data_IF_264290272562
#
_entry.id   IF_264290272562
#
_cell.length_a   1.000
_cell.length_b   1.000
_cell.length_c   1.000
_cell.angle_alpha   90.00
_cell.angle_beta   90.00
_cell.angle_gamma   90.00
#
_symmetry.space_group_name_H-M   'P 1'
#
loop_
_entity.id
_entity.type
_entity.pdbx_description
1 polymer ?
#
# COMPACT_ATOMS: atom_id res chain seq x y z
N UNK A 1 9.28 -16.58 15.18
CA UNK A 1 8.57 -15.21 15.30
C UNK A 1 7.41 -15.92 16.41
N UNK A 2 7.48 -14.39 17.09
CA UNK A 2 6.27 -14.61 17.65
C UNK A 2 4.86 -14.65 17.27
N UNK A 3 3.65 -15.20 17.15
CA UNK A 3 2.46 -15.61 16.74
C UNK A 3 2.12 -14.32 16.39
N UNK A 4 1.40 -13.71 14.99
CA UNK A 4 0.43 -12.39 14.49
C UNK A 4 -0.37 -12.08 15.66
N UNK A 5 -1.23 -11.30 15.78
CA UNK A 5 -1.92 -10.94 16.54
C UNK A 5 -3.05 -10.22 15.50
N UNK A 6 -4.16 -11.20 15.35
CA UNK A 6 -5.54 -11.03 14.49
C UNK A 6 -6.35 -9.95 14.89
N UNK A 7 -5.96 -9.57 16.37
CA UNK A 7 -6.96 -7.82 16.30
C UNK A 7 -6.18 -7.09 17.57
N UNK A 8 -6.46 -5.85 17.20
CA UNK A 8 -5.96 -4.89 18.04
C UNK A 8 -6.20 -5.35 19.73
N UNK A 9 -5.13 -5.38 20.75
CA UNK A 9 -5.56 -5.62 21.98
C UNK A 9 -5.93 -4.29 22.99
N UNK A 10 -5.31 -3.15 22.46
CA UNK A 10 -6.07 -2.10 22.88
C UNK A 10 -7.34 -1.74 23.24
N UNK A 11 -8.39 -2.76 22.12
CA UNK A 11 -9.61 -1.95 22.30
C UNK A 11 -10.04 -3.05 23.45
N UNK A 12 -9.39 -4.47 23.80
CA UNK A 12 -9.96 -4.89 24.95
C UNK A 12 -10.32 -4.64 26.04
N UNK A 13 -11.43 -4.57 26.91
CA UNK A 13 -12.48 -4.42 27.40
C UNK A 13 -11.30 -5.63 29.32
N UNK A 14 -11.06 -5.29 30.46
CA UNK A 14 -11.06 -5.78 31.58
C UNK A 14 -12.20 -6.40 31.81
N UNK A 15 -11.87 -7.81 31.65
CA UNK A 15 -13.49 -8.32 32.52
C UNK A 15 -13.82 -7.96 34.01
N UNK A 16 -14.68 -8.17 34.45
CA UNK A 16 -15.43 -7.74 35.36
C UNK A 16 -14.67 -9.13 36.28
N UNK A 17 -13.97 -8.98 37.26
CA UNK A 17 -13.62 -10.06 37.58
C UNK A 17 -13.82 -10.15 39.41
N UNK A 18 -15.24 -9.44 39.49
CA UNK A 18 -15.83 -9.23 40.91
C UNK A 18 -17.19 -10.48 40.20
N UNK A 19 -17.66 -10.44 38.99
CA UNK A 19 -18.68 -11.44 39.18
C UNK A 19 -18.34 -12.91 39.69
N UNK A 20 -19.62 -13.84 40.01
CA UNK A 20 -19.35 -15.20 40.50
C UNK A 20 -18.64 -16.18 39.55
N UNK A 21 -18.69 -15.80 38.14
CA UNK A 21 -18.04 -16.45 37.78
C UNK A 21 -16.43 -16.91 37.58
N UNK A 22 -16.04 -15.87 38.33
CA UNK A 22 -14.35 -15.55 38.85
C UNK A 22 -14.47 -16.04 40.13
N UNK A 23 -15.34 -16.79 41.26
CA UNK A 23 -15.20 -16.36 42.25
C UNK A 23 -14.30 -17.72 42.40
N UNK A 24 -14.53 -18.89 42.22
CA UNK A 24 -13.33 -20.06 41.67
C UNK A 24 -12.27 -20.25 41.89
N UNK A 25 -11.51 -18.70 40.66
CA UNK A 25 -10.40 -18.04 40.47
C UNK A 25 -10.04 -17.57 42.16
N UNK A 26 -10.48 -16.65 42.36
CA UNK A 26 -10.33 -15.88 43.61
C UNK A 26 -10.23 -16.99 44.75
N UNK A 27 -10.78 -17.51 45.10
CA UNK A 27 -10.40 -18.51 46.41
C UNK A 27 -9.52 -19.14 45.52
N UNK A 28 -9.12 -19.75 44.92
CA UNK A 28 -7.64 -20.43 44.51
C UNK A 28 -6.81 -19.51 45.19
N UNK A 29 -6.74 -18.54 44.79
CA UNK A 29 -5.52 -16.74 44.86
C UNK A 29 -5.36 -16.64 46.50
N UNK A 30 -6.71 -16.93 46.73
CA UNK A 30 -6.63 -16.42 48.49
C UNK A 30 -6.13 -18.00 49.55
N UNK A 31 -6.43 -18.89 48.66
CA UNK A 31 -6.13 -20.25 49.27
C UNK A 31 -4.53 -20.85 49.25
N UNK A 32 -3.83 -19.98 48.22
CA UNK A 32 -2.51 -20.30 47.28
C UNK A 32 -1.55 -19.33 48.48
N UNK A 33 -1.18 -20.40 49.51
CA UNK A 33 0.35 -20.25 50.44
C UNK A 33 1.67 -19.31 49.68
N UNK A 34 1.64 -19.82 48.62
CA UNK A 34 2.81 -19.30 47.66
C UNK A 34 2.31 -17.40 47.94
N UNK A 35 1.17 -17.31 47.41
CA UNK A 35 0.70 -15.62 47.22
C UNK A 35 0.55 -15.54 49.12
N UNK A 36 1.40 -15.13 49.95
CA UNK A 36 0.32 -15.19 51.25
C UNK A 36 -0.43 -13.61 51.66
N UNK A 37 0.09 -12.65 50.52
CA UNK A 37 -0.76 -11.32 50.57
C UNK A 37 -1.84 -11.44 50.59
N UNK A 38 -2.72 -12.41 49.22
CA UNK A 38 -4.29 -12.10 48.68
C UNK A 38 -4.55 -12.98 49.98
N UNK A 39 -5.53 -12.30 50.94
CA UNK A 39 -6.31 -12.68 51.80
C UNK A 39 -7.59 -12.96 51.85
N UNK A 40 -8.21 -12.00 50.65
CA UNK A 40 -9.77 -11.56 50.81
C UNK A 40 -9.90 -11.33 49.13
N UNK A 41 -11.12 -11.11 48.95
CA UNK A 41 -11.84 -11.54 47.21
C UNK A 41 -11.38 -10.01 46.85
N UNK A 42 -11.28 -8.59 47.47
CA UNK A 42 -10.75 -7.40 47.15
C UNK A 42 -9.53 -7.81 46.29
N UNK A 43 -8.33 -7.98 47.44
CA UNK A 43 -7.12 -8.46 47.10
C UNK A 43 -6.93 -9.55 45.93
N UNK A 44 -7.83 -10.42 45.71
CA UNK A 44 -8.03 -11.41 44.69
C UNK A 44 -8.28 -10.91 43.55
N UNK A 45 -9.27 -9.70 43.48
CA UNK A 45 -9.92 -8.93 41.98
C UNK A 45 -8.42 -8.40 41.41
N UNK A 46 -8.02 -7.53 42.40
CA UNK A 46 -6.98 -6.64 42.39
C UNK A 46 -5.96 -7.27 41.38
N UNK A 47 -5.36 -8.68 42.22
CA UNK A 47 -3.91 -9.15 41.23
C UNK A 47 -4.70 -10.15 40.48
N UNK A 48 -5.94 -10.41 40.08
CA UNK A 48 -6.16 -10.38 38.68
C UNK A 48 -6.55 -9.41 37.48
N UNK A 49 -6.60 -7.93 37.85
CA UNK A 49 -6.81 -7.01 37.03
C UNK A 49 -5.76 -6.41 37.11
N UNK A 50 -4.38 -6.25 37.60
CA UNK A 50 -3.15 -6.47 37.30
C UNK A 50 -2.58 -7.43 36.22
N UNK A 51 -2.67 -8.81 36.65
CA UNK A 51 -1.92 -9.69 35.67
C UNK A 51 -2.55 -9.73 34.61
N UNK A 52 -4.06 -9.22 34.36
CA UNK A 52 -4.97 -8.98 32.68
C UNK A 52 -4.03 -7.82 32.26
N UNK A 53 -3.74 -6.74 32.99
CA UNK A 53 -2.97 -5.46 32.59
C UNK A 53 -1.85 -5.88 31.64
N UNK A 54 -0.69 -6.00 32.78
CA UNK A 54 0.42 -6.73 32.10
C UNK A 54 0.29 -7.70 30.80
N UNK A 55 -1.07 -8.78 30.93
CA UNK A 55 -0.91 -9.65 30.01
C UNK A 55 -1.01 -8.51 28.29
N UNK A 56 -2.06 -7.57 28.61
CA UNK A 56 -2.70 -7.14 27.49
C UNK A 56 -1.77 -6.07 27.33
N UNK A 57 -0.69 -5.34 27.99
CA UNK A 57 0.38 -4.27 27.98
C UNK A 57 1.48 -4.94 26.69
N UNK A 58 1.76 -6.42 26.76
CA UNK A 58 2.50 -7.21 26.03
C UNK A 58 1.91 -7.39 24.93
N UNK A 59 0.34 -7.80 24.68
CA UNK A 59 0.01 -7.77 23.49
C UNK A 59 -0.05 -7.12 22.62
N UNK A 60 -0.14 -5.24 23.21
CA UNK A 60 -0.47 -3.93 22.72
C UNK A 60 1.04 -3.44 22.25
N UNK A 61 2.29 -4.08 22.99
CA UNK A 61 3.30 -3.62 22.30
C UNK A 61 4.01 -4.93 21.33
N UNK A 62 3.36 -5.85 21.51
CA UNK A 62 3.45 -6.34 20.13
C UNK A 62 3.05 -6.31 18.67
N UNK A 63 1.44 -6.07 18.91
CA UNK A 63 0.38 -5.47 17.82
C UNK A 63 1.38 -4.23 17.49
N UNK A 64 1.74 -3.23 18.15
CA UNK A 64 2.51 -1.91 17.55
C UNK A 64 3.49 -2.01 16.64
N UNK A 65 4.04 -3.58 17.01
CA UNK A 65 5.36 -3.57 16.78
C UNK A 65 5.10 -4.61 15.02
N UNK A 66 3.48 -5.24 15.19
CA UNK A 66 3.72 -5.86 13.80
C UNK A 66 2.86 -4.25 12.71
N UNK A 67 2.11 -3.12 13.70
CA UNK A 67 1.72 -2.56 12.58
C UNK A 67 3.03 -1.25 12.36
N UNK A 68 4.03 -1.71 12.96
CA UNK A 68 5.24 -0.76 12.30
C UNK A 68 6.08 -1.32 11.03
N UNK A 69 6.08 -2.88 11.07
CA UNK A 69 6.42 -3.91 10.30
C UNK A 69 5.82 -3.80 9.00
N UNK A 70 4.57 -3.98 9.04
CA UNK A 70 3.92 -3.32 7.73
C UNK A 70 3.66 -2.21 7.29
N UNK A 71 4.18 -1.17 8.00
CA UNK A 71 3.97 0.32 7.59
C UNK A 71 5.52 0.22 6.64
N UNK A 72 6.21 -0.46 7.15
CA UNK A 72 7.56 -0.69 6.80
C UNK A 72 7.74 -1.02 5.57
N UNK A 73 7.34 -2.63 5.25
CA UNK A 73 6.87 -3.30 4.07
C UNK A 73 5.90 -2.11 3.33
N UNK A 74 4.97 -1.78 3.87
CA UNK A 74 4.33 -1.29 2.17
C UNK A 74 5.18 -0.13 1.64
N UNK A 75 5.85 0.58 3.07
CA UNK A 75 6.90 2.18 2.39
C UNK A 75 7.75 1.23 1.47
N UNK A 76 8.13 0.41 1.36
CA UNK A 76 9.24 -0.66 1.21
C UNK A 76 8.88 -0.74 -0.40
N UNK A 77 7.37 -1.09 -0.30
CA UNK A 77 6.54 -1.72 -1.82
C UNK A 77 6.72 -0.06 -2.84
N UNK A 78 5.69 0.69 -1.90
CA UNK A 78 5.50 1.93 -2.67
C UNK A 78 6.70 2.47 -3.71
N UNK A 79 7.96 2.31 -2.61
CA UNK A 79 9.31 3.14 -3.59
C UNK A 79 9.91 2.16 -4.12
N UNK A 80 9.54 0.74 -4.28
CA UNK A 80 9.82 0.06 -5.73
C UNK A 80 9.39 0.35 -6.43
N UNK A 81 7.97 0.22 -6.77
CA UNK A 81 6.58 0.91 -7.52
C UNK A 81 7.20 2.39 -8.19
N UNK A 82 7.01 2.88 -7.57
CA UNK A 82 7.76 4.61 -7.39
C UNK A 82 9.11 4.60 -8.63
N UNK A 83 10.02 4.04 -8.19
CA UNK A 83 11.24 3.36 -9.04
C UNK A 83 10.88 3.09 -10.39
N UNK A 84 9.87 1.57 -10.23
CA UNK A 84 9.57 0.85 -11.85
C UNK A 84 9.17 1.93 -12.57
N UNK A 85 8.29 2.71 -12.02
CA UNK A 85 7.37 3.50 -13.22
C UNK A 85 8.03 4.55 -13.83
N UNK A 86 9.32 5.16 -12.55
CA UNK A 86 9.71 6.12 -13.11
C UNK A 86 10.84 5.79 -14.14
N UNK A 87 11.88 4.21 -14.10
CA UNK A 87 12.60 3.61 -14.96
C UNK A 87 11.19 3.05 -16.49
N UNK A 88 10.30 2.87 -16.08
CA UNK A 88 9.40 2.24 -17.61
C UNK A 88 9.09 4.21 -18.10
N UNK A 89 8.76 4.78 -17.83
CA UNK A 89 8.45 6.07 -18.67
C UNK A 89 9.97 6.61 -19.38
N UNK A 90 11.36 6.35 -18.22
CA UNK A 90 11.98 6.44 -19.04
C UNK A 90 12.92 6.40 -20.36
N UNK A 91 12.37 4.51 -20.16
CA UNK A 91 12.87 3.49 -21.37
C UNK A 91 11.48 4.02 -22.52
N UNK A 92 10.45 4.39 -21.78
CA UNK A 92 9.47 4.74 -23.22
C UNK A 92 9.89 6.04 -23.58
N UNK A 93 10.43 7.28 -23.00
CA UNK A 93 10.91 8.51 -23.47
C UNK A 93 11.97 8.20 -24.58
N UNK A 94 13.00 7.42 -24.10
CA UNK A 94 14.10 7.09 -25.24
C UNK A 94 13.71 6.20 -26.51
N UNK A 95 12.73 5.28 -26.09
CA UNK A 95 12.21 4.47 -27.07
C UNK A 95 11.20 5.14 -28.02
N UNK A 96 10.43 6.43 -27.81
CA UNK A 96 9.55 7.41 -28.69
C UNK A 96 10.92 8.08 -29.31
N UNK A 97 12.13 8.61 -28.82
CA UNK A 97 12.70 9.69 -29.41
C UNK A 97 13.55 8.96 -30.04
N UNK A 98 14.04 7.35 -30.11
CA UNK A 98 14.65 6.78 -30.97
C UNK A 98 13.95 6.36 -32.69
N UNK A 99 12.70 6.16 -32.10
CA UNK A 99 11.44 6.12 -33.25
C UNK A 99 11.37 7.57 -33.85
N UNK A 100 11.19 8.65 -33.75
CA UNK A 100 11.62 9.88 -34.06
C UNK A 100 12.55 10.31 -35.12
N UNK A 101 13.68 9.97 -34.51
CA UNK A 101 15.04 9.77 -35.24
C UNK A 101 15.00 8.94 -36.15
N UNK A 102 14.79 7.76 -36.16
CA UNK A 102 14.63 6.81 -37.29
C UNK A 102 13.45 7.38 -37.92
N UNK A 103 12.51 7.85 -37.81
CA UNK A 103 11.30 8.24 -38.45
C UNK A 103 12.22 9.84 -39.91
N UNK A 104 12.42 10.73 -38.45
CA UNK A 104 13.39 11.41 -39.53
C UNK A 104 14.26 11.27 -40.57
N UNK A 105 15.05 10.28 -40.35
CA UNK A 105 16.31 9.39 -41.10
C UNK A 105 15.56 9.45 -42.40
N UNK A 106 13.91 8.46 -41.93
CA UNK A 106 13.32 8.01 -42.99
C UNK A 106 12.97 8.95 -43.71
N UNK A 107 13.02 10.43 -43.71
CA UNK A 107 12.06 11.60 -44.44
C UNK A 107 12.83 11.23 -45.23
N UNK A 108 12.53 11.14 -46.79
CA UNK A 108 12.47 11.71 -47.94
C UNK A 108 12.86 13.21 -48.12
N UNK A 109 14.12 13.24 -48.72
CA UNK A 109 14.98 14.48 -48.66
C UNK A 109 13.69 15.19 -49.83
N UNK A 110 13.41 16.21 -49.32
CA UNK A 110 12.45 17.41 -50.64
C UNK A 110 13.40 17.79 -51.26
N UNK A 111 13.20 17.23 -52.76
CA UNK A 111 13.81 18.16 -54.13
C UNK A 111 13.82 19.59 -53.91
N UNK A 112 14.95 19.88 -54.24
CA UNK A 112 14.92 21.42 -54.11
C UNK A 112 14.10 21.96 -54.88
N UNK A 113 13.47 22.98 -54.31
CA UNK A 113 12.42 24.02 -54.77
C UNK A 113 13.59 24.49 -56.57
N UNK A 114 12.99 24.04 -57.60
CA UNK A 114 13.75 25.24 -58.42
C UNK A 114 12.39 25.91 -58.94
N UNK A 115 13.81 27.11 -58.81
CA UNK A 115 12.47 28.64 -58.66
C UNK A 115 12.02 28.35 -60.51
N UNK A 116 10.86 28.86 -60.70
CA UNK A 116 10.48 28.58 -62.12
C UNK A 116 10.20 27.25 -63.01
N UNK A 117 10.43 26.32 -62.30
CA UNK A 117 9.74 24.69 -62.52
C UNK A 117 7.83 24.85 -62.25
N UNK A 118 7.10 25.58 -63.27
CA UNK A 118 5.82 25.16 -63.00
C UNK A 118 5.27 23.98 -62.91
N UNK A 119 4.67 23.33 -61.97
CA UNK A 119 4.26 22.12 -61.52
C UNK A 119 2.70 21.60 -62.14
N UNK A 120 3.24 21.40 -63.92
CA UNK A 120 2.29 21.29 -64.79
C UNK A 120 1.60 19.82 -64.66
N UNK A 121 1.29 19.41 -63.28
CA UNK A 121 0.50 18.27 -63.24
C UNK A 121 -0.49 18.22 -61.84
N UNK A 122 -1.85 18.91 -62.38
CA UNK A 122 -2.56 18.36 -61.66
C UNK A 122 -2.83 17.29 -60.85
N UNK A 123 -3.26 16.80 -60.08
CA UNK A 123 -3.20 15.18 -59.90
C UNK A 123 -5.04 14.93 -60.41
N UNK A 124 -4.76 14.14 -61.29
CA UNK A 124 -6.12 13.75 -62.47
C UNK A 124 -7.18 12.85 -61.48
N UNK A 125 -6.60 12.65 -60.02
CA UNK A 125 -7.81 12.36 -59.25
C UNK A 125 -7.17 13.31 -58.07
N UNK A 126 -8.70 13.81 -57.84
CA UNK A 126 -8.47 14.42 -56.30
C UNK A 126 -8.99 13.31 -55.52
N UNK A 127 -8.11 13.02 -54.26
CA UNK A 127 -8.44 12.48 -53.26
C UNK A 127 -10.48 12.68 -52.76
N UNK A 128 -10.82 11.22 -52.54
CA UNK A 128 -12.88 11.14 -52.39
C UNK A 128 -12.99 12.30 -51.23
N UNK A 129 -12.15 12.60 -50.05
CA UNK A 129 -12.27 13.41 -49.22
C UNK A 129 -12.72 15.00 -49.57
N UNK A 130 -11.84 15.17 -50.86
CA UNK A 130 -12.22 16.53 -51.42
C UNK A 130 -13.35 16.62 -52.30
N UNK A 131 -13.50 15.40 -52.94
CA UNK A 131 -14.93 16.05 -53.87
C UNK A 131 -16.02 16.01 -53.19
N UNK A 132 -16.26 15.45 -52.02
CA UNK A 132 -17.18 15.57 -50.90
C UNK A 132 -17.49 17.32 -50.87
N UNK A 133 -16.28 17.56 -50.68
CA UNK A 133 -16.33 19.23 -50.00
C UNK A 133 -16.43 20.31 -51.33
N UNK A 134 -17.22 19.54 -52.44
CA UNK A 134 -17.41 20.45 -53.94
C UNK A 134 -18.44 20.55 -54.41
N UNK A 135 -19.86 19.23 -54.03
CA UNK A 135 -21.06 18.84 -54.11
C UNK A 135 -21.99 19.84 -53.34
N UNK A 136 -21.89 20.50 -53.03
CA UNK A 136 -22.48 21.90 -52.11
C UNK A 136 -22.82 23.50 -52.70
#
# INVERSE_FOLDING_TARGET
MPDRLDHDPSKDICPDFSHDRHLRYRQFLIADETLPDITNDEQAIEHMQNDWRTEIEEHVAQWNQQVEEDRVLEHQRQQQEEETTRLREEEEREQREESLKEKEKKRETLHPFVPGQSMNKRPERLQPFAQDKMEK
#
